data_IF_365809590865
#
_entry.id   IF_365809590865
#
_cell.length_a   1.000
_cell.length_b   1.000
_cell.length_c   1.000
_cell.angle_alpha   90.00
_cell.angle_beta   90.00
_cell.angle_gamma   90.00
#
_symmetry.space_group_name_H-M   'P 1'
#
loop_
_entity.id
_entity.type
_entity.pdbx_description
1 polymer ?
#
# COMPACT_ATOMS: atom_id res chain seq x y z
N UNK A 1 5.45 -29.19 3.34
CA UNK A 1 6.15 -28.03 3.42
C UNK A 1 4.80 -27.59 2.18
N UNK A 2 4.51 -26.91 2.70
CA UNK A 2 3.01 -25.64 2.01
C UNK A 2 3.97 -25.10 0.65
N UNK A 3 2.91 -25.12 -0.72
CA UNK A 3 3.18 -24.21 -1.39
C UNK A 3 2.44 -22.99 -1.46
N UNK A 4 3.22 -22.05 -1.57
CA UNK A 4 2.39 -20.50 -1.88
C UNK A 4 2.67 -20.21 -3.39
N UNK A 5 1.48 -19.68 -3.99
CA UNK A 5 1.82 -19.04 -5.62
C UNK A 5 1.21 -17.85 -5.30
N UNK A 6 1.89 -16.54 -5.27
CA UNK A 6 1.58 -14.86 -5.07
C UNK A 6 1.42 -14.65 -6.77
N UNK A 7 0.16 -14.18 -7.13
CA UNK A 7 0.13 -13.84 -8.63
C UNK A 7 -0.18 -11.74 -8.11
N UNK A 8 1.16 -11.83 -8.46
CA UNK A 8 1.39 -10.30 -8.49
C UNK A 8 0.72 -9.13 -9.92
N UNK A 9 -0.03 -7.89 -9.35
CA UNK A 9 -0.21 -7.29 -10.35
C UNK A 9 0.69 -6.75 -10.99
N UNK A 10 1.78 -6.13 -10.45
CA UNK A 10 3.36 -5.74 -10.99
C UNK A 10 4.72 -6.49 -10.31
N UNK A 11 5.49 -6.71 -10.83
CA UNK A 11 6.89 -6.82 -10.09
C UNK A 11 7.59 -6.13 -8.86
N UNK A 12 7.39 -6.40 -7.66
CA UNK A 12 8.13 -6.18 -6.62
C UNK A 12 8.68 -4.67 -6.62
N UNK A 13 9.12 -3.82 -6.26
CA UNK A 13 9.81 -2.51 -6.40
C UNK A 13 9.94 -1.80 -5.21
N UNK A 14 10.70 -2.81 -4.31
CA UNK A 14 10.97 -1.67 -2.41
C UNK A 14 11.51 -1.17 -2.71
N UNK A 15 12.34 -0.14 -3.17
CA UNK A 15 13.03 1.75 -3.85
C UNK A 15 12.20 2.16 -4.52
N UNK A 16 11.18 1.63 -4.97
CA UNK A 16 9.97 2.86 -5.65
C UNK A 16 9.06 2.89 -5.24
N UNK A 17 8.20 1.96 -4.33
CA UNK A 17 7.14 1.61 -3.59
C UNK A 17 6.61 1.23 -2.26
N UNK A 18 5.59 1.66 -1.54
CA UNK A 18 5.53 1.22 -0.44
C UNK A 18 4.72 -0.78 -0.33
N UNK A 19 4.12 -0.73 -1.76
CA UNK A 19 3.63 -1.63 -2.08
C UNK A 19 4.54 -2.66 -2.33
N UNK A 20 5.81 -2.03 -3.46
CA UNK A 20 6.72 -3.44 -3.51
C UNK A 20 7.35 -3.59 -1.92
N UNK A 21 7.92 -2.77 -1.36
CA UNK A 21 8.59 -3.62 0.31
C UNK A 21 7.12 -4.08 0.86
N UNK A 22 5.90 -4.15 0.58
CA UNK A 22 4.57 -4.40 1.60
C UNK A 22 5.07 -5.95 1.01
N UNK A 23 5.05 -6.24 -0.52
CA UNK A 23 5.21 -7.14 -1.08
C UNK A 23 5.91 -8.45 -0.96
N UNK A 24 7.28 -7.80 -0.68
CA UNK A 24 8.98 -8.48 -0.26
C UNK A 24 8.76 -8.70 1.15
N UNK A 25 8.14 -7.91 2.29
CA UNK A 25 7.71 -8.88 3.42
C UNK A 25 6.40 -9.65 4.03
N UNK A 26 5.40 -9.74 3.26
CA UNK A 26 4.50 -10.68 2.66
C UNK A 26 4.97 -12.31 2.12
N UNK A 27 6.07 -12.02 1.07
CA UNK A 27 7.09 -13.29 0.34
C UNK A 27 8.02 -13.26 1.76
N UNK A 28 8.44 -12.66 2.23
CA UNK A 28 9.21 -13.33 3.27
C UNK A 28 8.67 -13.75 4.30
N UNK A 29 7.62 -13.50 4.53
CA UNK A 29 7.03 -14.14 5.93
C UNK A 29 6.40 -15.49 5.41
N UNK A 30 6.18 -15.77 4.37
CA UNK A 30 5.90 -17.23 4.16
C UNK A 30 6.85 -18.34 4.13
N UNK A 31 8.02 -17.16 3.67
CA UNK A 31 9.71 -17.69 3.74
C UNK A 31 10.11 -18.61 4.71
N UNK A 32 9.78 -17.25 5.70
CA UNK A 32 10.11 -17.90 7.29
C UNK A 32 9.86 -19.25 7.99
N UNK A 33 8.22 -19.55 7.26
CA UNK A 33 7.75 -21.00 7.35
C UNK A 33 8.26 -22.03 6.77
N UNK A 34 9.59 -21.76 6.45
CA UNK A 34 9.99 -22.97 5.11
C UNK A 34 9.00 -23.55 4.06
N UNK A 35 8.20 -22.39 3.83
CA UNK A 35 7.42 -22.41 2.53
C UNK A 35 7.96 -22.58 1.54
N UNK A 36 7.49 -23.01 -0.03
CA UNK A 36 7.97 -22.95 -1.15
C UNK A 36 7.15 -21.85 -1.57
N UNK A 37 7.65 -20.54 -1.89
CA UNK A 37 6.97 -19.78 -2.47
C UNK A 37 7.22 -19.30 -3.96
N UNK A 38 6.30 -19.28 -5.01
CA UNK A 38 6.69 -18.98 -6.23
C UNK A 38 5.90 -17.57 -6.86
N UNK A 39 6.62 -16.95 -7.01
CA UNK A 39 5.84 -15.46 -7.70
C UNK A 39 5.56 -15.43 -9.20
N UNK A 40 4.61 -14.92 -9.43
CA UNK A 40 3.54 -15.04 -10.55
C UNK A 40 3.22 -13.91 -11.06
N UNK A 41 3.68 -13.06 -12.53
CA UNK A 41 2.58 -11.89 -12.98
C UNK A 41 2.86 -11.89 -14.11
N UNK A 42 1.51 -10.98 -14.34
CA UNK A 42 1.55 -11.04 -16.31
C UNK A 42 2.32 -9.91 -16.81
N UNK A 43 2.86 -8.91 -15.72
CA UNK A 43 3.39 -7.54 -16.23
C UNK A 43 4.83 -7.81 -16.70
N UNK A 44 5.27 -6.94 -17.66
CA UNK A 44 6.68 -6.36 -17.99
C UNK A 44 7.70 -5.89 -16.90
N UNK A 45 8.50 -7.03 -17.27
CA UNK A 45 9.95 -6.47 -15.98
C UNK A 45 10.38 -5.18 -16.01
N UNK A 46 10.72 -4.68 -15.10
CA UNK A 46 10.84 -3.00 -15.05
C UNK A 46 12.25 -2.68 -14.42
N UNK A 47 12.80 -1.12 -14.86
CA UNK A 47 14.74 -1.21 -14.00
C UNK A 47 14.41 -0.85 -12.85
N UNK A 48 13.48 -1.13 -12.18
CA UNK A 48 13.32 -0.95 -10.50
C UNK A 48 13.01 -2.14 -9.89
N UNK A 49 12.70 -3.27 -10.71
CA UNK A 49 12.09 -4.71 -9.78
C UNK A 49 13.77 -5.46 -8.96
N UNK A 50 13.02 -5.74 -8.26
CA UNK A 50 13.79 -6.44 -7.20
C UNK A 50 13.85 -8.10 -8.12
N UNK A 51 15.73 -8.37 -8.00
CA UNK A 51 15.27 -9.91 -8.28
C UNK A 51 15.14 -11.02 -7.56
N UNK A 52 14.06 -11.46 -7.42
CA UNK A 52 13.46 -12.49 -6.72
C UNK A 52 14.45 -13.85 -6.21
N UNK A 53 15.26 -14.47 -7.23
CA UNK A 53 16.34 -15.50 -6.89
C UNK A 53 16.74 -15.05 -5.78
N UNK A 54 17.49 -14.12 -5.37
CA UNK A 54 18.30 -13.41 -4.25
C UNK A 54 18.05 -13.70 -3.16
N UNK A 55 16.63 -13.56 -3.28
CA UNK A 55 15.48 -14.58 -1.56
C UNK A 55 15.14 -15.99 -1.78
N UNK A 56 15.87 -16.79 -3.03
CA UNK A 56 15.66 -17.81 -2.57
C UNK A 56 13.91 -17.81 -3.39
N UNK A 57 13.07 -17.19 -4.19
CA UNK A 57 11.79 -17.10 -4.23
C UNK A 57 11.66 -17.31 -5.87
N UNK A 58 11.35 -17.89 -6.87
CA UNK A 58 11.35 -18.07 -8.17
C UNK A 58 10.64 -17.82 -8.32
N UNK A 59 10.19 -17.27 -9.84
CA UNK A 59 9.58 -16.23 -10.45
C UNK A 59 8.69 -16.64 -11.96
N UNK A 60 7.83 -16.54 -12.15
CA UNK A 60 6.84 -16.91 -13.58
C UNK A 60 6.45 -15.81 -14.13
N UNK A 61 6.81 -15.38 -15.39
CA UNK A 61 5.84 -14.58 -16.13
C UNK A 61 4.45 -15.53 -16.69
N UNK A 62 3.76 -14.88 -16.34
CA UNK A 62 2.32 -15.28 -16.76
C UNK A 62 1.43 -14.56 -17.61
N UNK A 63 0.52 -15.29 -19.03
CA UNK A 63 -0.33 -14.54 -19.71
C UNK A 63 -1.45 -14.45 -19.43
N UNK A 64 -2.01 -13.35 -19.48
CA UNK A 64 -4.17 -12.75 -19.27
C UNK A 64 -4.26 -13.49 -20.74
N UNK A 65 -5.39 -14.30 -19.88
CA UNK A 65 -6.64 -14.97 -20.76
C UNK A 65 -5.76 -15.90 -21.69
N UNK A 66 -5.29 -16.46 -21.35
CA UNK A 66 -4.33 -17.68 -21.72
C UNK A 66 -4.28 -18.77 -21.40
N UNK A 67 -4.53 -20.06 -21.46
CA UNK A 67 -4.64 -21.74 -21.21
C UNK A 67 -3.26 -21.82 -20.56
N UNK A 68 -2.76 -21.41 -20.83
CA UNK A 68 -0.62 -21.83 -20.01
C UNK A 68 -0.58 -21.89 -18.98
N UNK A 69 -1.74 -20.79 -18.36
CA UNK A 69 -1.52 -20.50 -16.97
C UNK A 69 -2.39 -22.10 -16.26
N UNK A 70 -3.74 -22.36 -16.73
CA UNK A 70 -4.14 -23.67 -16.28
C UNK A 70 -2.89 -24.76 -15.85
N UNK A 71 -2.28 -24.64 -17.54
CA UNK A 71 -1.80 -25.87 -17.06
C UNK A 71 -0.25 -25.45 -15.83
N UNK A 72 -0.02 -24.53 -15.71
CA UNK A 72 1.01 -24.02 -15.23
C UNK A 72 0.20 -24.21 -13.52
N UNK A 73 -0.78 -23.83 -12.97
CA UNK A 73 -1.42 -23.70 -11.64
C UNK A 73 -1.70 -25.07 -11.12
N UNK A 74 -2.40 -25.98 -12.19
CA UNK A 74 -1.95 -27.51 -11.90
C UNK A 74 -0.96 -28.18 -11.76
N UNK A 75 -0.08 -28.13 -12.63
CA UNK A 75 1.17 -28.72 -12.20
C UNK A 75 1.82 -28.05 -10.91
N UNK A 76 1.73 -26.94 -10.80
CA UNK A 76 2.37 -25.84 -9.60
C UNK A 76 1.47 -26.52 -8.33
N UNK A 77 0.12 -27.16 -8.32
CA UNK A 77 -0.74 -27.36 -7.28
C UNK A 77 -0.60 -26.86 -5.65
N UNK A 78 -0.73 -25.40 -5.95
CA UNK A 78 -0.11 -24.75 -4.69
C UNK A 78 -1.65 -24.70 -3.51
N UNK A 79 -0.98 -25.12 -2.47
CA UNK A 79 -1.61 -24.69 -0.80
C UNK A 79 -2.66 -23.38 -0.60
N UNK A 80 -1.72 -22.31 -1.30
CA UNK A 80 -1.85 -21.01 -0.64
C UNK A 80 -1.88 -20.36 -2.41
N UNK A 81 -3.02 -19.75 -2.70
CA UNK A 81 -2.92 -18.30 -3.50
C UNK A 81 -3.18 -17.39 -2.96
N UNK A 82 -2.16 -16.32 -3.00
CA UNK A 82 -2.70 -14.94 -3.04
C UNK A 82 -2.28 -14.08 -4.53
N UNK A 83 -3.60 -13.26 -4.13
CA UNK A 83 -3.47 -12.12 -5.33
C UNK A 83 -3.19 -10.89 -4.93
N UNK A 84 -2.42 -10.23 -5.83
CA UNK A 84 -2.26 -8.67 -5.82
C UNK A 84 -3.59 -7.90 -6.01
N UNK A 85 -4.17 -7.09 -5.14
CA UNK A 85 -5.34 -6.41 -5.56
C UNK A 85 -6.48 -7.06 -6.25
N UNK A 86 -7.71 -6.83 -6.67
CA UNK A 86 -8.91 -7.19 -6.98
C UNK A 86 -8.78 -8.21 -8.61
N UNK A 87 -8.25 -7.29 -9.10
CA UNK A 87 -7.90 -7.39 -10.79
C UNK A 87 -7.17 -8.47 -10.82
N UNK A 88 -6.18 -8.89 -10.24
CA UNK A 88 -5.61 -10.32 -10.41
C UNK A 88 -6.29 -11.52 -9.47
N UNK A 89 -7.34 -11.77 -8.59
CA UNK A 89 -8.29 -12.07 -8.54
C UNK A 89 -9.35 -12.94 -9.90
N UNK A 90 -9.61 -11.37 -9.84
CA UNK A 90 -10.78 -11.25 -11.24
C UNK A 90 -9.91 -11.86 -12.49
N UNK A 91 -8.94 -11.86 -12.89
CA UNK A 91 -8.16 -13.02 -13.73
C UNK A 91 -8.10 -14.22 -13.52
N UNK A 92 -7.25 -14.55 -12.09
CA UNK A 92 -6.70 -16.05 -12.32
C UNK A 92 -7.76 -16.50 -11.48
N UNK A 93 -8.43 -16.00 -10.54
CA UNK A 93 -9.00 -16.63 -9.21
C UNK A 93 -10.25 -17.46 -9.40
N UNK A 94 -11.13 -17.66 -10.70
CA UNK A 94 -11.70 -18.94 -11.27
C UNK A 94 -10.73 -20.32 -11.92
N UNK A 95 -9.73 -19.83 -12.29
CA UNK A 95 -8.89 -20.54 -13.04
C UNK A 95 -8.16 -21.39 -11.76
N UNK A 96 -7.65 -20.70 -10.47
CA UNK A 96 -7.66 -21.29 -9.66
C UNK A 96 -8.61 -22.17 -8.69
N UNK A 97 -9.95 -21.69 -8.66
CA UNK A 97 -10.68 -22.28 -8.12
C UNK A 97 -11.17 -23.84 -9.00
N UNK A 98 -10.44 -23.96 -10.51
CA UNK A 98 -11.09 -24.86 -11.25
C UNK A 98 -10.07 -25.78 -10.88
N UNK A 99 -9.29 -25.32 -10.76
CA UNK A 99 -8.08 -26.64 -11.08
C UNK A 99 -7.50 -26.72 -9.49
N UNK A 100 -7.47 -26.07 -8.51
CA UNK A 100 -7.02 -26.29 -6.92
C UNK A 100 -7.81 -25.62 -6.17
N UNK A 101 -9.39 -26.52 -5.99
CA UNK A 101 -10.05 -25.59 -5.50
C UNK A 101 -10.05 -25.75 -4.36
N UNK A 102 -8.66 -26.83 -3.40
CA UNK A 102 -8.73 -26.34 -1.91
C UNK A 102 -7.67 -25.98 -1.22
N UNK A 103 -6.91 -24.85 -2.46
CA UNK A 103 -6.01 -23.87 -2.06
C UNK A 103 -6.93 -22.62 -1.31
N UNK A 104 -5.96 -22.07 -0.17
CA UNK A 104 -6.40 -21.30 0.59
C UNK A 104 -6.67 -19.71 -0.53
N UNK A 105 -7.41 -19.05 -0.74
CA UNK A 105 -7.08 -17.75 -1.45
C UNK A 105 -7.40 -16.60 -0.42
N UNK A 106 -5.94 -15.56 -0.94
CA UNK A 106 -5.75 -14.51 -0.34
C UNK A 106 -5.78 -13.78 -0.94
N UNK A 107 -6.19 -12.33 -0.78
CA UNK A 107 -6.53 -11.58 -1.40
C UNK A 107 -5.74 -10.05 -0.68
N UNK A 108 -4.41 -10.06 -0.92
CA UNK A 108 -3.90 -8.56 -0.90
C UNK A 108 -5.06 -7.18 -1.31
N UNK A 109 -5.15 -6.39 -0.61
CA UNK A 109 -6.06 -5.53 -1.80
C UNK A 109 -4.89 -4.49 -1.82
N UNK A 110 -3.46 -4.37 -0.88
CA UNK A 110 -3.33 -2.83 -0.83
C UNK A 110 -4.24 -1.63 -0.38
N UNK A 111 -4.12 -0.83 -0.86
CA UNK A 111 -5.29 0.11 -0.58
C UNK A 111 -6.53 -0.16 -0.77
N UNK A 112 -8.13 -0.37 -0.89
CA UNK A 112 -9.35 0.01 -1.32
C UNK A 112 -9.40 1.11 -2.21
N UNK A 113 -9.15 0.54 -3.66
CA UNK A 113 -8.89 1.49 -4.79
C UNK A 113 -10.68 2.14 -4.86
N UNK A 114 -11.82 1.68 -4.54
CA UNK A 114 -12.90 2.12 -4.64
C UNK A 114 -12.93 3.32 -3.57
N UNK A 115 -12.19 3.27 -2.69
CA UNK A 115 -12.11 4.56 -1.53
C UNK A 115 -11.59 5.52 -2.23
N UNK A 116 -10.38 5.35 -2.68
CA UNK A 116 -9.07 6.04 -3.41
C UNK A 116 -10.14 7.37 -4.81
N UNK A 117 -10.24 6.34 -5.52
CA UNK A 117 -10.77 6.60 -6.20
C UNK A 117 -12.71 7.64 -6.12
N UNK A 118 -13.19 7.42 -5.29
CA UNK A 118 -14.37 8.11 -5.00
C UNK A 118 -13.97 9.42 -4.48
N UNK A 119 -12.84 9.55 -3.40
CA UNK A 119 -12.11 10.57 -2.79
C UNK A 119 -11.65 11.28 -3.86
N UNK A 120 -11.24 10.96 -4.84
CA UNK A 120 -10.52 11.94 -6.40
C UNK A 120 -11.42 12.46 -6.75
N UNK A 121 -12.33 11.69 -7.13
CA UNK A 121 -13.83 12.27 -7.98
C UNK A 121 -14.60 13.53 -6.74
N UNK A 122 -14.31 13.26 -5.82
CA UNK A 122 -15.29 13.93 -4.73
C UNK A 122 -14.29 15.35 -4.93
N UNK A 123 -12.84 15.26 -4.74
CA UNK A 123 -11.92 16.12 -4.75
C UNK A 123 -11.85 16.91 -5.86
N UNK A 124 -11.94 16.52 -7.03
CA UNK A 124 -11.92 16.89 -8.43
C UNK A 124 -13.27 17.78 -8.78
N UNK A 125 -14.41 17.15 -8.14
CA UNK A 125 -16.00 18.21 -8.15
C UNK A 125 -15.50 19.01 -7.27
N UNK A 126 -14.56 19.70 -6.35
CA UNK A 126 -14.29 21.06 -5.12
C UNK A 126 -15.99 20.61 -3.95
N UNK A 127 -15.74 18.77 -3.40
CA UNK A 127 -16.91 18.56 -3.01
C UNK A 127 -16.84 17.79 -1.89
N UNK A 128 -17.03 17.75 -0.70
CA UNK A 128 -17.12 16.75 0.41
C UNK A 128 -17.19 15.28 -0.35
N UNK A 129 -16.34 13.80 -0.29
CA UNK A 129 -16.83 12.79 0.06
C UNK A 129 -18.12 12.38 0.88
N UNK A 130 -18.42 11.63 0.47
CA UNK A 130 -19.72 10.94 1.48
C UNK A 130 -19.81 9.67 0.73
N UNK A 131 -20.37 8.92 2.08
CA UNK A 131 -20.62 7.39 1.77
C UNK A 131 -21.10 6.81 0.43
N UNK A 132 -22.18 7.20 0.51
CA UNK A 132 -22.83 7.15 -1.10
C UNK A 132 -21.85 7.19 -2.69
N UNK A 133 -20.15 7.94 -2.69
CA UNK A 133 -19.52 7.53 -3.20
C UNK A 133 -19.18 6.40 -3.37
N UNK A 134 -19.14 5.32 -2.30
CA UNK A 134 -18.35 4.25 -2.65
C UNK A 134 -19.61 2.88 -3.42
N UNK A 135 -20.81 3.54 -3.69
CA UNK A 135 -21.76 2.54 -4.37
C UNK A 135 -20.71 2.93 -6.45
N UNK A 136 -19.93 2.66 -6.69
CA UNK A 136 -19.40 2.48 -8.10
C UNK A 136 -18.73 1.14 -8.30
N UNK A 137 -19.32 1.07 -9.65
CA UNK A 137 -18.43 -0.09 -10.19
C UNK A 137 -17.38 -0.98 -9.86
N UNK A 138 -15.89 0.10 -9.80
CA UNK A 138 -14.83 -0.51 -8.97
C UNK A 138 -15.06 -1.19 -7.27
N UNK A 139 -16.27 -0.19 -6.76
CA UNK A 139 -16.60 -1.39 -5.08
C UNK A 139 -16.94 -2.36 -5.48
N UNK A 140 -18.35 -2.52 -6.59
CA UNK A 140 -18.40 -3.56 -6.78
C UNK A 140 -17.92 -4.90 -7.11
N UNK A 141 -16.56 -4.69 -7.83
CA UNK A 141 -15.58 -5.51 -8.62
C UNK A 141 -14.54 -5.99 -7.10
N UNK A 142 -14.31 -4.92 -6.25
CA UNK A 142 -13.08 -5.11 -5.55
C UNK A 142 -14.03 -5.89 -4.36
N UNK A 143 -15.32 -5.34 -3.81
CA UNK A 143 -16.02 -6.02 -2.46
C UNK A 143 -16.39 -7.62 -2.84
N UNK A 144 -16.51 -7.85 -4.61
CA UNK A 144 -16.99 -9.23 -4.92
C UNK A 144 -15.65 -10.09 -4.82
N UNK A 145 -14.69 -9.88 -4.96
CA UNK A 145 -13.01 -10.09 -4.94
C UNK A 145 -12.63 -10.58 -3.49
N UNK A 146 -12.76 -9.75 -2.66
CA UNK A 146 -12.78 -9.55 -1.15
C UNK A 146 -14.00 -10.90 -0.90
N UNK A 147 -14.78 -10.84 -1.57
CA UNK A 147 -16.01 -11.82 -1.05
C UNK A 147 -15.55 -13.32 -1.79
N UNK A 148 -14.98 -13.38 -2.32
CA UNK A 148 -14.52 -14.73 -3.46
C UNK A 148 -13.44 -15.18 -2.64
N UNK A 149 -12.61 -14.70 -1.92
CA UNK A 149 -11.20 -15.07 -0.81
C UNK A 149 -11.76 -15.59 -0.23
N UNK A 150 -10.82 -16.41 0.52
CA UNK A 150 -11.03 -16.90 1.83
C UNK A 150 -10.30 -16.17 3.04
N UNK A 151 -9.44 -14.98 2.96
CA UNK A 151 -9.27 -14.38 3.56
C UNK A 151 -8.79 -13.45 2.63
N UNK A 152 -9.09 -11.48 2.70
CA UNK A 152 -8.28 -10.88 2.61
C UNK A 152 -7.77 -9.58 3.20
N UNK A 153 -6.20 -9.17 2.96
CA UNK A 153 -5.29 -8.34 4.01
C UNK A 153 -5.52 -7.06 3.60
N UNK A 154 -5.48 -6.35 4.47
CA UNK A 154 -6.19 -4.46 4.80
C UNK A 154 -4.92 -3.96 5.48
N UNK A 155 -4.65 -2.84 5.10
CA UNK A 155 -3.33 -2.15 5.74
C UNK A 155 -3.93 -1.48 6.70
N UNK A 156 -5.09 -0.99 6.67
CA UNK A 156 -5.66 0.59 7.36
C UNK A 156 -6.45 -0.03 8.27
N UNK A 157 -6.26 0.01 9.40
CA UNK A 157 -7.52 -0.45 10.49
C UNK A 157 -9.04 0.72 9.70
N UNK A 158 -9.00 1.69 9.41
CA UNK A 158 -9.71 2.47 9.06
C UNK A 158 -10.66 1.51 7.93
N UNK A 159 -10.29 1.08 6.79
CA UNK A 159 -10.69 0.79 5.59
C UNK A 159 -11.22 -0.90 6.10
N UNK A 160 -10.75 -1.95 7.40
CA UNK A 160 -11.52 -2.60 7.85
C UNK A 160 -12.76 -1.84 8.06
N UNK A 161 -12.67 -1.11 9.35
CA UNK A 161 -14.37 -0.19 9.91
C UNK A 161 -15.06 -0.06 8.11
N UNK A 162 -14.39 0.23 7.48
CA UNK A 162 -15.46 0.80 6.38
C UNK A 162 -16.03 -0.35 5.60
N UNK A 163 -14.97 -1.24 5.41
CA UNK A 163 -15.43 -3.00 5.09
C UNK A 163 -16.92 -3.38 5.51
N UNK A 164 -16.49 -3.17 7.36
CA UNK A 164 -17.48 -3.93 8.17
C UNK A 164 -18.82 -3.35 8.25
N UNK A 165 -18.87 -1.60 8.20
CA UNK A 165 -19.82 -0.98 9.11
C UNK A 165 -20.35 -0.69 7.37
N UNK A 166 -19.87 -0.46 6.08
CA UNK A 166 -20.67 0.14 4.87
C UNK A 166 -21.19 -0.91 4.06
N UNK A 167 -20.35 -2.07 4.27
CA UNK A 167 -20.44 -2.87 2.82
C UNK A 167 -21.11 -4.48 3.11
N UNK A 168 -20.81 -4.45 4.59
CA UNK A 168 -21.54 -5.87 5.66
C UNK A 168 -20.31 -6.65 5.44
N UNK A 169 -19.02 -6.74 4.97
CA UNK A 169 -17.88 -7.65 5.26
C UNK A 169 -17.74 -8.42 6.68
N UNK A 170 -17.78 -9.35 6.46
CA UNK A 170 -17.67 -10.32 7.38
C UNK A 170 -16.19 -10.67 8.18
N UNK A 171 -16.26 -9.86 9.66
CA UNK A 171 -14.57 -10.06 10.14
C UNK A 171 -13.64 -11.35 9.77
N UNK A 172 -14.57 -12.43 9.76
CA UNK A 172 -13.56 -13.72 9.02
C UNK A 172 -12.91 -13.66 7.96
N UNK A 173 -13.36 -12.81 6.98
CA UNK A 173 -12.84 -12.57 5.87
C UNK A 173 -11.55 -11.73 5.81
N UNK A 174 -11.78 -10.79 6.87
CA UNK A 174 -10.41 -10.12 6.73
C UNK A 174 -9.53 -9.69 7.91
N UNK A 175 -8.31 -9.60 7.30
CA UNK A 175 -7.17 -9.33 8.47
C UNK A 175 -6.30 -8.12 8.12
N UNK A 176 -6.47 -7.45 9.09
CA UNK A 176 -5.63 -6.26 9.18
C UNK A 176 -3.85 -6.13 9.70
N UNK A 177 -3.61 -5.88 8.52
CA UNK A 177 -1.65 -6.63 8.56
C UNK A 177 -1.28 -5.06 7.96
N UNK A 178 -1.12 -4.36 8.50
CA UNK A 178 -0.06 -3.23 8.04
C UNK A 178 0.77 -3.31 7.78
N UNK A 179 1.63 -2.46 7.19
CA UNK A 179 3.36 -2.62 7.06
C UNK A 179 4.33 -3.11 7.86
N UNK A 180 5.06 -3.98 7.94
CA UNK A 180 5.77 -5.02 8.56
C UNK A 180 7.00 -4.69 8.92
N UNK A 181 7.04 -3.97 9.63
CA UNK A 181 8.32 -3.48 10.10
C UNK A 181 9.86 -4.21 11.30
N UNK A 182 11.43 -4.52 10.93
CA UNK A 182 11.71 -4.91 11.41
C UNK A 182 12.48 -4.30 11.99
N UNK A 183 11.78 -4.11 13.56
CA UNK A 183 12.68 -3.24 14.32
C UNK A 183 13.84 -3.76 14.95
N UNK A 184 14.74 -4.34 14.40
CA UNK A 184 16.04 -5.24 15.15
C UNK A 184 16.46 -4.23 13.66
N UNK A 185 16.16 -4.01 12.63
CA UNK A 185 16.84 -3.30 11.70
C UNK A 185 16.88 -1.86 11.66
N UNK A 186 15.81 -1.16 12.40
CA UNK A 186 16.10 -0.10 12.83
C UNK A 186 17.41 0.59 13.24
N UNK A 187 18.09 2.33 12.38
CA UNK A 187 18.88 2.61 12.91
C UNK A 187 19.06 2.51 14.26
N UNK A 188 20.57 2.04 14.74
CA UNK A 188 20.65 2.48 16.10
C UNK A 188 20.99 4.04 16.58
N UNK A 189 21.56 4.78 15.73
CA UNK A 189 21.30 6.14 16.06
C UNK A 189 20.88 7.10 14.67
N UNK A 190 20.01 8.11 14.76
CA UNK A 190 19.46 9.00 13.60
C UNK A 190 20.25 10.21 14.29
N UNK A 191 20.35 11.40 13.20
CA UNK A 191 21.00 12.82 13.41
C UNK A 191 19.63 12.77 14.60
N UNK A 192 20.51 14.08 15.63
CA UNK A 192 19.76 15.11 16.39
C UNK A 192 18.85 15.92 15.15
N UNK A 193 18.15 16.87 16.23
CA UNK A 193 17.84 18.30 15.79
C UNK A 193 18.53 19.22 15.42
N UNK A 194 19.59 19.49 15.79
CA UNK A 194 20.53 20.36 15.38
C UNK A 194 21.40 19.85 13.84
N UNK A 195 21.16 18.53 13.64
CA UNK A 195 22.27 17.83 12.79
C UNK A 195 20.78 17.73 11.39
N UNK A 196 19.97 18.19 11.14
CA UNK A 196 18.40 18.08 10.50
C UNK A 196 18.94 19.43 9.99
N UNK A 197 18.38 19.36 8.90
CA UNK A 197 18.20 20.68 8.10
C UNK A 197 17.12 20.46 7.03
N UNK A 198 16.35 21.52 6.99
CA UNK A 198 15.24 21.79 5.44
C UNK A 198 13.96 20.75 5.99
N UNK A 199 13.03 21.08 5.20
CA UNK A 199 11.35 20.15 5.16
C UNK A 199 11.98 19.36 4.14
N UNK A 200 11.31 18.55 3.82
CA UNK A 200 10.95 17.28 2.59
C UNK A 200 9.68 16.71 2.67
N UNK A 201 9.38 16.08 1.31
CA UNK A 201 8.54 15.10 1.24
C UNK A 201 8.68 14.42 -0.21
N UNK A 202 8.51 12.88 -0.11
CA UNK A 202 8.93 12.29 -1.14
C UNK A 202 7.60 11.40 -1.80
N UNK A 203 7.57 11.03 -3.08
CA UNK A 203 6.44 10.07 -3.45
C UNK A 203 6.47 9.77 -4.78
N UNK A 204 6.28 8.99 -5.74
CA UNK A 204 6.19 8.42 -7.55
C UNK A 204 5.20 9.44 -7.81
N UNK A 205 5.48 10.62 -8.63
CA UNK A 205 4.75 11.60 -8.91
C UNK A 205 3.56 11.04 -9.77
N UNK A 206 3.55 9.98 -10.62
CA UNK A 206 2.54 9.27 -11.14
C UNK A 206 1.42 8.66 -10.14
N UNK A 207 1.99 8.52 -9.09
CA UNK A 207 0.23 8.67 -8.08
C UNK A 207 -0.31 10.02 -7.66
N UNK A 208 -1.75 9.92 -8.06
CA UNK A 208 -2.46 11.39 -7.91
C UNK A 208 -2.29 11.83 -6.87
N UNK A 209 -2.81 11.10 -5.19
CA UNK A 209 -2.36 11.84 -4.63
C UNK A 209 -1.05 12.67 -3.90
N UNK A 210 -0.01 11.96 -4.45
CA UNK A 210 1.70 12.87 -4.56
C UNK A 210 1.39 14.18 -5.35
N UNK A 211 0.96 13.93 -6.78
CA UNK A 211 1.39 14.73 -7.44
C UNK A 211 0.47 16.25 -6.61
N UNK A 212 -1.12 15.59 -6.00
CA UNK A 212 -1.92 16.76 -5.62
C UNK A 212 -0.90 17.69 -4.27
N UNK A 213 -0.72 16.65 -3.27
CA UNK A 213 0.11 16.71 -2.51
C UNK A 213 1.67 18.20 -3.00
N UNK A 214 1.99 17.80 -3.98
CA UNK A 214 3.06 18.93 -4.27
C UNK A 214 2.62 20.16 -4.74
N UNK A 215 1.15 19.96 -5.32
CA UNK A 215 0.29 21.32 -5.74
C UNK A 215 -0.05 22.15 -4.51
N UNK A 216 -0.09 21.43 -3.64
CA UNK A 216 -0.78 22.05 -2.60
C UNK A 216 0.34 22.72 -1.57
N UNK A 217 1.41 21.95 -1.30
CA UNK A 217 2.32 22.35 -0.93
C UNK A 217 3.27 23.94 -1.69
N UNK A 218 2.87 24.05 -2.98
CA UNK A 218 3.12 25.10 -3.24
C UNK A 218 2.44 26.71 -2.81
N UNK A 219 1.39 26.24 -2.48
CA UNK A 219 0.21 27.05 -1.69
C UNK A 219 0.75 27.31 -0.42
N UNK A 220 1.01 26.17 0.57
CA UNK A 220 1.29 26.57 1.79
C UNK A 220 3.11 26.97 2.05
N UNK A 221 3.84 26.57 1.19
CA UNK A 221 4.98 26.61 1.04
C UNK A 221 5.58 28.68 1.65
N UNK A 222 5.08 29.53 0.62
CA UNK A 222 5.02 30.82 0.98
C UNK A 222 4.82 31.36 2.22
N UNK A 223 3.76 30.54 2.80
CA UNK A 223 3.57 30.96 4.62
C UNK A 223 4.81 30.19 5.23
N UNK A 224 5.34 29.05 5.53
CA UNK A 224 6.38 28.96 5.82
C UNK A 224 7.49 29.60 5.93
N UNK A 225 7.71 29.70 4.45
CA UNK A 225 8.98 30.80 4.08
C UNK A 225 8.82 32.27 4.84
N UNK A 226 7.55 32.80 4.84
CA UNK A 226 7.41 33.87 5.70
C UNK A 226 8.08 33.96 6.70
N UNK A 227 7.77 32.95 7.95
CA UNK A 227 8.23 32.63 9.28
C UNK A 227 9.95 32.08 9.23
N UNK A 228 10.11 31.57 8.03
CA UNK A 228 11.41 31.49 8.04
C UNK A 228 12.31 31.26 6.19
N UNK A 229 12.77 32.35 6.62
CA UNK A 229 13.20 32.98 5.34
C UNK A 229 14.46 32.35 4.62
N UNK A 230 14.97 30.99 5.27
CA UNK A 230 16.23 30.27 5.14
C UNK A 230 15.81 28.94 4.76
N UNK A 231 14.75 28.47 5.36
CA UNK A 231 14.52 27.16 5.16
C UNK A 231 14.28 26.74 3.94
N UNK A 232 14.39 25.64 3.56
CA UNK A 232 14.13 25.03 2.16
C UNK A 232 13.72 23.65 2.32
N UNK A 233 12.39 23.59 1.20
CA UNK A 233 11.76 22.34 0.66
C UNK A 233 12.31 20.99 -0.05
N UNK A 234 12.80 20.14 0.14
CA UNK A 234 13.22 19.45 -0.96
C UNK A 234 12.24 18.09 -1.26
N UNK A 235 11.94 18.25 -2.76
CA UNK A 235 10.59 17.56 -2.79
C UNK A 235 11.38 16.43 -3.88
N UNK A 236 11.19 14.69 -3.24
CA UNK A 236 11.80 13.66 -3.63
C UNK A 236 10.61 13.23 -4.45
N UNK A 237 11.01 11.91 -5.47
CA UNK A 237 9.97 10.88 -6.37
C UNK A 237 10.42 10.85 -7.37
N UNK A 238 10.16 9.35 -7.73
CA UNK A 238 10.03 8.85 -9.14
C UNK A 238 9.34 9.11 -10.42
N UNK A 239 9.96 9.10 -11.24
CA UNK A 239 8.98 9.63 -12.54
C UNK A 239 8.62 10.79 -12.58
N UNK A 240 9.47 12.34 -12.37
CA UNK A 240 9.25 13.37 -11.92
C UNK A 240 8.19 14.23 -13.59
N UNK A 241 7.03 14.54 -14.03
CA UNK A 241 7.12 14.93 -15.23
C UNK A 241 7.49 16.30 -15.43
N UNK A 242 7.89 16.56 -16.64
CA UNK A 242 8.15 18.18 -17.11
C UNK A 242 7.54 19.46 -16.34
N UNK A 243 6.23 18.65 -15.87
CA UNK A 243 5.17 20.22 -15.27
C UNK A 243 5.73 20.25 -13.49
N UNK A 244 6.22 19.46 -13.18
CA UNK A 244 6.91 19.22 -11.73
C UNK A 244 8.18 19.64 -11.46
N UNK A 245 8.99 19.53 -12.29
CA UNK A 245 10.69 20.10 -12.68
C UNK A 245 10.37 21.08 -12.73
N UNK A 246 9.60 22.18 -13.67
CA UNK A 246 9.20 23.60 -13.80
C UNK A 246 8.65 24.32 -12.43
N UNK A 247 8.38 23.73 -11.29
CA UNK A 247 8.15 24.14 -10.09
C UNK A 247 9.13 24.47 -9.29
N UNK A 248 10.44 23.90 -10.17
CA UNK A 248 11.74 23.82 -9.06
C UNK A 248 11.97 25.18 -9.21
N UNK A 249 12.36 26.07 -8.01
CA UNK A 249 12.40 27.39 -8.11
C UNK A 249 13.26 27.53 -6.47
N UNK A 250 14.82 27.69 -7.13
CA UNK A 250 15.79 27.72 -5.87
C UNK A 250 15.88 29.35 -5.22
N UNK A 251 15.25 30.24 -5.53
CA UNK A 251 15.12 31.53 -5.20
C UNK A 251 14.01 31.57 -3.65
N UNK A 252 12.98 30.85 -3.81
CA UNK A 252 11.62 30.66 -2.49
C UNK A 252 12.33 28.88 -1.76
N UNK A 253 12.97 28.45 -2.28
CA UNK A 253 13.64 27.44 -1.61
C UNK A 253 12.59 25.71 -1.58
N UNK A 254 12.16 26.49 -2.73
CA UNK A 254 11.07 25.60 -3.30
C UNK A 254 11.89 24.06 -4.11
N UNK A 255 12.71 23.06 -4.43
CA UNK A 255 13.32 22.62 -4.59
C UNK A 255 12.90 20.91 -4.83
N UNK A 256 12.69 20.77 -6.52
CA UNK A 256 12.38 19.70 -7.25
C UNK A 256 14.10 18.92 -7.31
N UNK A 257 13.90 17.87 -6.22
CA UNK A 257 15.30 17.11 -6.18
C UNK A 257 15.07 15.90 -7.62
N UNK A 258 14.22 15.09 -7.48
CA UNK A 258 13.93 13.71 -8.20
C UNK A 258 14.23 12.27 -7.77
N UNK A 259 14.67 11.91 -8.54
CA UNK A 259 15.00 10.45 -7.68
C UNK A 259 15.68 10.45 -6.17
N UNK A 260 15.45 10.20 -5.44
CA UNK A 260 16.62 9.66 -3.94
C UNK A 260 17.29 8.40 -4.32
N UNK A 261 18.19 8.04 -4.33
CA UNK A 261 18.86 7.02 -4.43
C UNK A 261 18.89 6.06 -2.84
N UNK A 262 18.89 6.84 -1.92
CA UNK A 262 18.34 6.33 -0.43
C UNK A 262 16.91 6.72 0.15
N UNK A 263 16.38 6.97 -0.26
CA UNK A 263 14.70 7.64 0.68
C UNK A 263 14.92 8.03 2.50
N UNK A 264 15.73 6.71 3.19
CA UNK A 264 15.58 6.72 4.23
C UNK A 264 17.22 8.07 4.80
N UNK A 265 18.34 7.72 3.76
CA UNK A 265 19.21 9.08 3.75
C UNK A 265 18.41 10.37 3.81
N UNK A 266 17.73 10.34 3.08
CA UNK A 266 17.15 11.82 2.65
C UNK A 266 16.22 12.35 3.75
N UNK A 267 15.25 11.40 4.20
CA UNK A 267 14.33 11.20 5.54
C UNK A 267 15.24 11.88 6.67
N UNK A 268 16.52 10.99 7.18
CA UNK A 268 17.16 11.41 8.10
C UNK A 268 17.58 12.93 8.17
N UNK A 269 17.88 13.18 7.11
CA UNK A 269 18.54 14.56 6.49
C UNK A 269 17.75 15.20 7.35
N UNK A 270 16.58 15.24 7.18
CA UNK A 270 15.68 16.69 6.74
C UNK A 270 14.99 16.56 8.52
N UNK A 271 14.30 17.77 9.06
CA UNK A 271 13.95 18.38 10.19
C UNK A 271 12.57 17.98 10.04
N UNK A 272 11.90 18.32 9.27
CA UNK A 272 10.63 17.95 9.08
C UNK A 272 9.70 17.20 7.50
N UNK A 273 9.06 16.06 7.86
CA UNK A 273 8.36 15.85 6.36
C UNK A 273 6.88 16.26 6.02
N UNK A 274 6.65 16.64 5.03
CA UNK A 274 5.48 17.32 4.71
C UNK A 274 4.68 16.49 4.20
N UNK A 275 3.60 16.16 4.72
CA UNK A 275 2.17 15.57 3.63
C UNK A 275 1.16 15.69 3.48
N UNK A 276 0.33 16.93 2.95
CA UNK A 276 -0.46 16.92 2.93
C UNK A 276 -1.53 16.74 2.12
N UNK A 277 -1.64 15.50 1.77
CA UNK A 277 -2.93 14.52 1.37
C UNK A 277 -4.22 14.64 1.81
N UNK A 278 -4.89 15.58 0.73
CA UNK A 278 -6.38 16.02 0.78
C UNK A 278 -7.28 14.84 -0.07
N UNK A 279 -6.58 13.93 -0.68
CA UNK A 279 -7.61 12.29 -0.65
C UNK A 279 -6.46 11.16 -0.59
N UNK A 280 -6.81 9.73 -0.43
CA UNK A 280 -5.96 8.70 -0.80
C UNK A 280 -6.79 7.78 -0.18
N UNK A 281 -6.23 6.70 0.08
CA UNK A 281 -6.60 5.33 0.75
C UNK A 281 -5.71 5.03 1.47
N UNK A 282 -5.51 3.98 2.18
CA UNK A 282 -4.68 2.97 2.75
C UNK A 282 -3.57 3.51 3.55
N UNK A 283 -2.75 3.18 4.46
CA UNK A 283 -1.91 4.01 4.89
C UNK A 283 -0.67 4.32 3.86
N UNK A 284 0.18 5.50 4.57
CA UNK A 284 1.00 6.20 3.87
C UNK A 284 2.25 5.95 3.80
N UNK A 285 2.81 5.23 3.29
CA UNK A 285 4.52 4.38 2.78
C UNK A 285 5.30 5.96 3.45
N UNK A 286 5.46 6.76 3.08
CA UNK A 286 6.73 8.10 2.79
C UNK A 286 6.55 8.25 4.63
N UNK A 287 4.97 8.26 5.64
CA UNK A 287 4.91 8.41 6.35
C UNK A 287 5.58 7.73 7.80
N UNK A 288 5.28 6.45 7.47
CA UNK A 288 5.52 5.04 8.22
C UNK A 288 7.19 5.24 7.93
N UNK A 289 8.11 5.21 6.90
CA UNK A 289 9.50 5.58 6.77
C UNK A 289 10.05 6.65 7.03
N UNK A 290 9.42 7.90 7.31
CA UNK A 290 9.53 9.04 8.23
C UNK A 290 9.47 8.54 9.83
N UNK A 291 8.95 7.66 10.12
CA UNK A 291 8.67 7.17 11.55
C UNK A 291 10.10 6.55 11.91
N UNK A 292 10.26 5.74 11.09
CA UNK A 292 11.24 4.72 10.63
C UNK A 292 12.96 5.34 10.79
N UNK A 293 12.97 6.78 10.23
CA UNK A 293 13.87 7.55 10.29
C UNK A 293 13.91 8.55 11.44
N UNK A 294 12.92 8.63 12.39
CA UNK A 294 12.50 9.13 13.51
C UNK A 294 12.72 10.44 12.83
N UNK A 295 11.81 10.67 11.45
CA UNK A 295 11.62 12.46 11.03
C UNK A 295 9.97 12.48 11.50
N UNK A 296 10.15 13.65 12.48
CA UNK A 296 8.78 14.17 12.49
C UNK A 296 7.76 14.65 11.41
N UNK A 297 6.69 14.56 11.34
CA UNK A 297 5.66 14.70 10.59
C UNK A 297 4.67 15.77 10.36
N UNK A 298 4.44 16.50 9.32
CA UNK A 298 3.05 17.08 9.17
C UNK A 298 2.16 16.73 8.13
N UNK A 299 0.93 15.91 8.70
CA UNK A 299 0.28 15.73 7.70
C UNK A 299 -1.50 16.10 8.04
N UNK A 300 -2.18 15.77 6.94
CA UNK A 300 -3.98 15.87 7.07
C UNK A 300 -4.15 14.39 7.67
N UNK A 301 -5.32 14.39 8.49
CA UNK A 301 -6.40 14.28 8.63
C UNK A 301 -6.19 12.39 7.69
N UNK A 302 -6.63 12.65 6.14
CA UNK A 302 -6.89 11.52 5.55
C UNK A 302 -5.00 10.79 5.23
N UNK A 303 -3.92 11.98 5.68
CA UNK A 303 -2.46 11.13 5.85
C UNK A 303 -2.40 10.29 7.04
N UNK A 304 -2.81 10.57 7.50
CA UNK A 304 -2.86 9.76 9.22
C UNK A 304 -3.98 8.88 9.49
N UNK A 305 -4.88 9.00 8.49
CA UNK A 305 -6.23 8.00 8.82
C UNK A 305 -5.66 6.33 8.49
N UNK A 306 -6.00 5.67 9.94
CA UNK A 306 -5.66 3.83 9.80
C UNK A 306 -4.51 3.45 9.99
N UNK A 307 -3.21 5.02 10.29
CA UNK A 307 -2.73 5.05 11.14
C UNK A 307 -1.86 4.35 11.78
N UNK A 308 -2.83 5.46 13.12
CA UNK A 308 -2.61 5.22 14.86
C UNK A 308 -2.80 5.16 15.52
N UNK A 309 -4.37 4.72 15.13
CA UNK A 309 -5.43 4.31 16.07
C UNK A 309 -5.58 5.55 17.43
N UNK A 310 -5.90 4.87 18.72
CA UNK A 310 -5.53 5.49 19.96
C UNK A 310 -4.68 6.65 19.72
N UNK A 311 -3.39 5.78 19.70
CA UNK A 311 -2.03 6.44 19.54
C UNK A 311 -1.39 8.22 19.33
N UNK A 312 -0.77 8.82 19.78
CA UNK A 312 -0.43 10.21 19.57
C UNK A 312 0.23 9.86 18.28
N UNK A 313 -0.40 10.83 17.31
CA UNK A 313 0.87 11.59 15.92
C UNK A 313 2.17 11.62 16.25
N UNK A 314 2.93 11.04 15.76
CA UNK A 314 4.44 11.50 15.54
C UNK A 314 5.17 12.57 14.69
N UNK A 315 4.35 13.69 15.31
CA UNK A 315 3.94 15.32 14.52
C UNK A 315 2.84 15.97 14.82
N UNK A 316 2.46 16.29 13.70
CA UNK A 316 1.19 17.30 13.88
C UNK A 316 0.04 16.88 12.48
N UNK A 317 -1.13 17.13 12.73
CA UNK A 317 -1.94 16.78 11.85
C UNK A 317 -2.82 18.00 11.72
N UNK A 318 -2.88 18.61 10.38
CA UNK A 318 -3.62 19.76 10.29
C UNK A 318 -4.03 20.09 8.24
N UNK A 319 -5.14 20.63 8.30
CA UNK A 319 -6.82 19.68 7.79
C UNK A 319 -6.30 21.44 6.40
N UNK A 320 -5.81 22.79 6.96
CA UNK A 320 -6.12 23.69 6.30
C UNK A 320 -4.90 23.99 6.21
N UNK A 321 -4.09 25.29 5.19
CA UNK A 321 -3.05 25.86 4.48
C UNK A 321 -2.53 26.68 5.74
N UNK A 322 -3.17 27.20 6.54
CA UNK A 322 -2.26 28.03 7.86
C UNK A 322 -2.10 27.07 8.74
N UNK A 323 -2.89 26.20 9.51
CA UNK A 323 -2.40 25.40 10.44
C UNK A 323 -1.40 24.44 10.30
N UNK A 324 -1.55 24.08 9.08
CA UNK A 324 -0.56 24.07 8.57
C UNK A 324 1.27 23.89 8.31
N UNK A 325 1.05 25.46 7.49
CA UNK A 325 2.04 25.90 7.93
C UNK A 325 2.87 26.42 9.61
N UNK A 326 1.44 26.60 10.10
CA UNK A 326 2.28 27.38 11.89
C UNK A 326 2.58 25.94 12.05
N UNK A 327 1.97 24.40 11.97
CA UNK A 327 2.22 23.05 12.82
C UNK A 327 3.74 22.68 11.77
N UNK A 328 4.07 23.21 10.57
CA UNK A 328 5.45 22.55 10.03
C UNK A 328 6.37 24.06 10.68
N UNK A 329 5.83 25.25 10.87
CA UNK A 329 6.93 26.35 11.47
C UNK A 329 7.36 25.39 13.10
N UNK A 330 5.95 24.96 14.15
CA UNK A 330 6.39 24.86 15.29
C UNK A 330 7.26 23.48 15.30
N UNK A 331 6.80 22.79 14.38
CA UNK A 331 7.66 21.32 14.63
C UNK A 331 9.12 21.73 14.19
N UNK A 332 9.34 22.23 13.23
CA UNK A 332 10.92 22.64 12.71
C UNK A 332 11.70 24.13 13.59
N UNK A 333 10.94 24.72 14.72
CA UNK A 333 11.85 25.40 15.86
C UNK A 333 11.50 24.64 17.04
N UNK A 334 11.12 23.88 17.40
CA UNK A 334 11.07 23.51 18.61
C UNK A 334 11.51 21.99 18.86
N UNK A 335 12.60 22.07 19.65
CA UNK A 335 13.50 20.97 19.97
C UNK A 335 12.70 20.01 20.51
N UNK A 336 12.10 20.32 21.86
CA UNK A 336 11.19 19.28 22.48
C UNK A 336 10.14 18.85 21.89
N UNK A 337 9.32 19.66 20.91
CA UNK A 337 8.00 18.89 20.36
C UNK A 337 8.64 17.83 18.98
N UNK A 338 9.83 18.56 18.73
CA UNK A 338 10.74 17.33 17.99
C UNK A 338 10.52 15.73 18.57
N UNK A 339 11.32 16.11 19.74
CA UNK A 339 11.75 15.05 20.40
C UNK A 339 10.38 13.57 20.93
N UNK A 340 9.50 14.81 21.41
CA UNK A 340 8.61 14.42 21.89
C UNK A 340 7.80 13.48 20.58
N UNK A 341 7.97 13.52 19.41
CA UNK A 341 7.06 13.41 17.78
C UNK A 341 8.35 12.39 18.26
N UNK A 342 9.48 12.08 17.65
CA UNK A 342 9.93 10.51 17.62
C UNK A 342 9.82 9.99 19.11
N UNK A 343 9.75 10.41 20.06
CA UNK A 343 9.23 9.02 21.23
C UNK A 343 7.49 8.77 20.99
N UNK A 344 6.64 9.21 20.00
CA UNK A 344 5.47 8.80 19.74
C UNK A 344 5.86 7.73 18.21
N UNK A 345 6.69 8.38 17.58
CA UNK A 345 7.26 7.11 16.76
C UNK A 345 7.77 6.05 16.75
N UNK A 346 8.58 6.39 17.91
CA UNK A 346 8.77 4.67 18.03
C UNK A 346 7.94 3.86 18.87
N UNK A 347 6.86 4.50 19.59
CA UNK A 347 5.88 3.87 20.49
C UNK A 347 4.48 3.43 19.73
N UNK A 348 4.39 3.83 18.12
CA UNK A 348 3.66 3.62 16.68
C UNK A 348 4.61 2.33 16.56
N UNK A 349 5.66 2.63 16.28
CA UNK A 349 6.29 1.15 15.35
C UNK A 349 6.36 0.12 16.30
N UNK A 350 6.40 0.23 17.80
CA UNK A 350 6.43 -1.14 18.31
C UNK A 350 5.36 -1.75 19.06
N UNK A 351 4.22 -0.94 18.96
CA UNK A 351 3.03 -1.12 18.82
C UNK A 351 2.28 -2.07 18.18
N UNK A 352 2.17 -1.24 16.57
CA UNK A 352 1.19 -1.26 14.98
C UNK A 352 2.01 -2.38 14.17
N UNK A 353 3.15 -2.40 14.24
CA UNK A 353 4.09 -2.37 13.00
C UNK A 353 4.94 -3.37 13.38
N UNK A 354 5.28 -3.78 14.29
CA UNK A 354 6.04 -5.00 14.93
C UNK A 354 6.02 -6.37 13.56
N UNK A 355 6.73 -6.73 12.81
CA UNK A 355 7.21 -7.52 11.95
C UNK A 355 6.88 -8.86 12.48
N UNK A 356 7.69 -9.08 13.52
CA UNK A 356 7.59 -10.71 14.19
C UNK A 356 6.27 -10.74 15.01
N UNK A 357 5.60 -9.81 15.45
CA UNK A 357 4.07 -9.96 15.71
C UNK A 357 3.12 -10.12 14.78
N UNK A 358 3.06 -8.99 13.75
CA UNK A 358 1.94 -9.29 12.24
C UNK A 358 2.28 -9.93 11.45
N UNK A 359 3.93 -10.90 11.50
CA UNK A 359 3.91 -12.20 10.89
C UNK A 359 3.03 -13.43 11.85
N UNK A 360 3.04 -13.76 12.68
CA UNK A 360 2.80 -14.21 13.57
C UNK A 360 1.48 -14.35 13.65
N UNK A 361 0.65 -13.22 13.39
CA UNK A 361 -0.57 -13.28 13.42
C UNK A 361 -1.15 -13.90 12.43
N UNK A 362 -0.79 -13.27 10.79
CA UNK A 362 -0.98 -13.58 9.63
C UNK A 362 -0.63 -15.25 9.60
N UNK A 363 0.44 -15.97 9.90
CA UNK A 363 0.30 -17.42 9.83
C UNK A 363 -0.51 -17.92 10.39
N UNK A 364 -0.76 -17.48 11.63
CA UNK A 364 -1.78 -18.54 12.89
C UNK A 364 -3.27 -17.90 11.89
N UNK A 365 -3.61 -17.07 11.31
CA UNK A 365 -4.49 -17.05 10.60
C UNK A 365 -4.68 -17.40 9.58
N UNK A 366 -3.82 -17.99 8.85
CA UNK A 366 -3.52 -19.18 7.37
C UNK A 366 -4.21 -20.05 8.37
N UNK A 367 -3.30 -20.54 9.14
CA UNK A 367 -3.03 -22.23 9.71
C UNK A 367 -4.79 -22.52 10.24
N UNK A 368 -5.36 -21.26 10.75
CA UNK A 368 -6.91 -21.19 11.56
C UNK A 368 -7.81 -21.55 10.41
N UNK A 369 -7.73 -21.11 9.35
CA UNK A 369 -8.54 -21.43 7.91
C UNK A 369 -8.18 -22.72 7.40
N UNK A 370 -7.03 -23.46 7.02
CA UNK A 370 -6.37 -24.04 6.52
C UNK A 370 -7.29 -25.69 7.28
N UNK A 371 -7.19 -25.53 8.91
CA UNK A 371 -7.56 -26.39 9.88
C UNK A 371 -8.85 -27.49 9.41
N UNK A 372 -9.66 -25.76 9.01
CA UNK A 372 -11.31 -26.08 8.86
C UNK A 372 -11.41 -25.29 7.57
N UNK A 373 -10.99 -25.22 6.53
CA UNK A 373 -11.40 -24.52 5.15
C UNK A 373 -12.70 -24.53 5.09
N UNK A 374 -13.32 -26.17 5.13
CA UNK A 374 -14.65 -26.32 4.50
C UNK A 374 -15.77 -25.18 5.24
N UNK A 375 -16.06 -25.12 6.08
CA UNK A 375 -16.57 -24.66 7.81
C UNK A 375 -16.44 -23.22 7.39
N UNK A 376 -14.98 -23.10 7.27
CA UNK A 376 -14.93 -21.45 6.98
C UNK A 376 -15.40 -20.97 5.78
N UNK A 377 -15.51 -21.86 4.38
CA UNK A 377 -16.18 -21.06 3.26
C UNK A 377 -17.71 -21.11 3.67
N UNK A 378 -18.38 -22.20 4.36
CA UNK A 378 -19.86 -22.27 4.48
C UNK A 378 -20.66 -21.06 5.04
N UNK A 379 -19.51 -20.46 5.88
CA UNK A 379 -20.29 -19.43 6.42
C UNK A 379 -20.01 -17.80 5.26
N UNK A 380 -19.64 -17.93 4.32
CA UNK A 380 -19.21 -17.24 3.63
C UNK A 380 -20.20 -17.54 2.43
N UNK A 381 -21.79 -17.26 2.39
CA UNK A 381 -22.30 -18.17 1.52
C UNK A 381 -22.77 -17.01 0.20
N UNK A 382 -22.52 -15.59 0.53
CA UNK A 382 -22.82 -13.92 -0.22
C UNK A 382 -21.44 -14.95 -1.60
N UNK A 383 -19.78 -14.99 -0.73
CA UNK A 383 -18.67 -15.21 -1.46
C UNK A 383 -19.58 -16.52 -2.33
N UNK A 384 -19.79 -17.46 -2.18
CA UNK A 384 -20.21 -18.90 -3.25
C UNK A 384 -21.25 -18.37 -4.20
N UNK A 385 -21.96 -17.46 -3.64
CA UNK A 385 -22.77 -17.53 -4.72
C UNK A 385 -22.73 -16.64 -5.66
N UNK A 386 -20.94 -15.69 -5.40
CA UNK A 386 -20.67 -14.59 -6.77
C UNK A 386 -19.74 -15.68 -7.87
N UNK A 387 -18.96 -16.65 -6.63
CA UNK A 387 -18.44 -17.67 -7.42
C UNK A 387 -19.23 -18.47 -8.81
N UNK A 388 -20.68 -18.60 -8.19
CA UNK A 388 -21.17 -19.33 -8.84
C UNK A 388 -21.41 -18.85 -10.08
N UNK A 389 -21.86 -17.25 -10.44
CA UNK A 389 -22.56 -16.62 -11.27
C UNK A 389 -22.09 -15.78 -11.96
N UNK A 390 -20.64 -15.00 -11.03
CA UNK A 390 -19.87 -14.22 -11.59
C UNK A 390 -18.72 -14.50 -12.21
N UNK A 391 -18.30 -15.83 -11.73
CA UNK A 391 -17.33 -16.44 -12.23
C UNK A 391 -17.56 -17.25 -13.87
N UNK A 392 -18.49 -17.43 -14.24
CA UNK A 392 -18.94 -18.08 -15.17
C UNK A 392 -19.44 -17.25 -16.13
N UNK A 393 -19.38 -15.62 -16.56
CA UNK A 393 -19.10 -14.66 -17.19
C UNK A 393 -17.25 -14.77 -17.48
N UNK A 394 -16.67 -14.29 -16.75
CA UNK A 394 -15.40 -13.91 -16.64
C UNK A 394 -14.47 -15.21 -17.00
N UNK A 395 -14.93 -16.38 -17.08
CA UNK A 395 -14.75 -17.72 -17.71
C UNK A 395 -14.78 -17.53 -19.13
N UNK A 396 -16.12 -17.33 -19.45
CA UNK A 396 -16.48 -17.58 -20.79
C UNK A 396 -15.78 -16.51 -21.70
N UNK A 397 -15.98 -15.31 -21.14
CA UNK A 397 -15.15 -14.23 -21.97
C UNK A 397 -13.74 -14.10 -22.13
N UNK A 398 -13.09 -15.04 -20.82
CA UNK A 398 -11.34 -15.12 -21.24
C UNK A 398 -11.29 -16.63 -22.21
N UNK A 399 -12.52 -17.11 -21.89
CA UNK A 399 -12.40 -18.42 -23.60
C UNK A 399 -12.19 -18.08 -24.47
N UNK A 400 -13.38 -16.57 -24.94
CA UNK A 400 -13.38 -16.65 -25.97
C UNK A 400 -12.33 -15.69 -26.73
N UNK A 401 -12.07 -15.26 -25.64
CA UNK A 401 -10.87 -14.08 -26.38
C UNK A 401 -9.48 -15.16 -26.51
N UNK A 402 -9.54 -15.91 -25.66
CA UNK A 402 -8.62 -17.60 -25.75
C UNK A 402 -8.48 -17.63 -27.14
N UNK A 403 -9.61 -18.35 -27.71
CA UNK A 403 -9.87 -18.64 -28.93
C UNK A 403 -9.48 -17.82 -30.23
N UNK A 404 -9.98 -16.30 -29.93
CA UNK A 404 -9.82 -15.70 -30.61
C UNK A 404 -8.36 -15.40 -31.23
N UNK A 405 -7.32 -15.10 -30.02
CA UNK A 405 -5.93 -14.79 -30.22
C UNK A 405 -5.77 -16.01 -31.16
N UNK A 406 -5.99 -17.37 -31.01
CA UNK A 406 -5.47 -18.46 -31.57
C UNK A 406 -5.79 -18.35 -33.23
N UNK A 407 -6.77 -17.56 -33.20
CA UNK A 407 -7.24 -17.74 -35.40
C UNK A 407 -6.13 -16.17 -35.61
N UNK A 408 -5.45 -15.61 -34.57
CA UNK A 408 -4.69 -14.45 -35.46
C UNK A 408 -2.76 -14.78 -35.51
N UNK A 409 -2.97 -16.22 -35.03
CA UNK A 409 -1.20 -16.87 -35.51
C UNK A 409 -1.50 -17.92 -36.53
#
# INVERSE_FOLDING_TARGET
MKKVLVIGYVWPEPNSSAAGTHMMSLLNAFKTQNWQVEFATPAQRTEHMVNLDHFGITSQSIALNCESFDEYVKAYNPDIVMFDRFMMEEQFGWRVDKHCPNAIKILDTEDLQCLRNARHEAHKGEREFTTSDLHSDIAKREIAAILRCDLSLIISSFEIQLLSSVFNVEASLLHHLPFMVDLTALPAQTKSFEQREHFMTIGNFRHAPNWDAVLYLQKIWPLIRKELPKAELHIYGSYPPPKATALNNPKTGFLIKGWADNAYEVMQSARVCLAPLRFGAGIKGKLLEAMIMQTPSVTTDIGSEGMHNELPWPGKVANNTDDFANAAVELYTNQTGFEHAQQAGNSLLNTLYDKVKLSAALINKIDSISNDLKAHREKNFTGQMLKHHTMRSTQYMAQWIAEKNKKLD
#
